data_IF_992813017084
#
_entry.id   IF_992813017084
#
_cell.length_a   1.000
_cell.length_b   1.000
_cell.length_c   1.000
_cell.angle_alpha   90.00
_cell.angle_beta   90.00
_cell.angle_gamma   90.00
#
_symmetry.space_group_name_H-M   'P 1'
#
loop_
_entity.id
_entity.type
_entity.pdbx_description
1 polymer ?
#
# COMPACT_ATOMS: atom_id res chain seq x y z
N UNK A 1 -18.77 4.08 -27.82
CA UNK A 1 -18.64 2.80 -28.86
C UNK A 1 -19.81 1.45 -28.55
N UNK A 2 -19.83 1.52 -29.67
CA UNK A 2 -21.35 0.52 -30.15
C UNK A 2 -20.79 -0.89 -30.12
N UNK A 3 -21.37 -1.97 -29.24
CA UNK A 3 -21.01 -3.59 -29.17
C UNK A 3 -21.19 -3.99 -30.30
N UNK A 4 -20.45 -4.76 -31.31
CA UNK A 4 -19.65 -5.25 -32.04
C UNK A 4 -20.60 -6.59 -32.38
N UNK A 5 -20.49 -7.26 -31.31
CA UNK A 5 -21.02 -8.76 -30.87
C UNK A 5 -21.64 -9.03 -29.93
N UNK A 6 -21.83 -10.32 -29.17
CA UNK A 6 -22.25 -10.81 -27.91
C UNK A 6 -21.15 -10.46 -26.61
N UNK A 7 -20.14 -9.64 -26.72
CA UNK A 7 -19.09 -9.43 -25.82
C UNK A 7 -19.79 -8.72 -24.47
N UNK A 8 -19.37 -9.07 -23.65
CA UNK A 8 -19.39 -8.41 -21.88
C UNK A 8 -19.40 -6.85 -22.14
N UNK A 9 -20.82 -6.35 -21.71
CA UNK A 9 -21.15 -4.77 -21.28
C UNK A 9 -20.50 -4.63 -19.97
N UNK A 10 -18.76 -3.86 -20.67
CA UNK A 10 -18.25 -3.35 -19.44
C UNK A 10 -18.71 -1.96 -19.22
N UNK A 11 -18.30 -1.89 -17.74
CA UNK A 11 -18.61 -0.95 -16.87
C UNK A 11 -17.31 0.03 -16.07
N UNK A 12 -16.63 0.66 -17.13
CA UNK A 12 -15.26 1.22 -17.22
C UNK A 12 -15.78 2.44 -16.16
N UNK A 13 -15.24 2.20 -15.15
CA UNK A 13 -15.21 3.65 -14.20
C UNK A 13 -13.90 4.96 -14.29
N UNK A 14 -14.20 5.34 -15.69
CA UNK A 14 -13.83 6.32 -16.05
C UNK A 14 -14.53 7.92 -16.33
N UNK A 15 -15.84 7.94 -16.01
CA UNK A 15 -16.65 8.82 -15.98
C UNK A 15 -15.82 10.65 -15.86
N UNK A 16 -14.87 10.52 -15.14
CA UNK A 16 -14.19 11.88 -14.78
C UNK A 16 -12.98 12.11 -15.34
N UNK A 17 -12.53 13.31 -15.39
CA UNK A 17 -11.12 13.33 -15.94
C UNK A 17 -10.01 12.99 -15.05
N UNK A 18 -9.72 11.77 -14.96
CA UNK A 18 -9.03 10.35 -14.46
C UNK A 18 -7.75 10.87 -14.62
N UNK A 19 -7.61 11.62 -16.12
CA UNK A 19 -5.76 11.63 -16.64
C UNK A 19 -5.17 12.99 -15.60
N UNK A 20 -5.87 13.87 -14.89
CA UNK A 20 -5.12 14.58 -14.30
C UNK A 20 -4.79 14.28 -12.72
N UNK A 21 -5.13 13.16 -12.54
CA UNK A 21 -5.19 12.42 -10.66
C UNK A 21 -4.63 10.99 -10.98
N UNK A 22 -3.81 11.10 -11.84
CA UNK A 22 -3.06 9.63 -12.22
C UNK A 22 -2.03 9.51 -10.92
N UNK A 23 -1.20 8.57 -10.66
CA UNK A 23 -0.68 8.47 -9.71
C UNK A 23 0.04 7.17 -9.93
N UNK A 24 1.35 7.50 -10.58
CA UNK A 24 2.87 6.40 -10.59
C UNK A 24 3.58 6.01 -9.51
N UNK A 25 4.12 4.73 -9.89
CA UNK A 25 4.72 4.08 -8.88
C UNK A 25 6.20 4.35 -9.19
N UNK A 26 7.13 5.25 -9.78
CA UNK A 26 8.44 4.99 -10.41
C UNK A 26 9.30 5.29 -9.07
N UNK A 27 8.78 6.11 -7.94
CA UNK A 27 9.49 6.21 -6.82
C UNK A 27 9.35 5.43 -5.69
N UNK A 28 8.92 4.05 -5.77
CA UNK A 28 9.05 2.66 -5.03
C UNK A 28 10.19 1.98 -4.60
N UNK A 29 11.48 2.27 -5.69
CA UNK A 29 12.80 1.61 -5.05
C UNK A 29 12.86 2.67 -3.90
N UNK A 30 12.64 3.98 -4.43
CA UNK A 30 13.60 5.16 -3.68
C UNK A 30 12.69 5.07 -1.91
N UNK A 31 11.51 4.78 -1.98
CA UNK A 31 10.75 4.46 -1.10
C UNK A 31 10.64 3.51 -0.18
N UNK A 32 11.71 2.31 -0.79
CA UNK A 32 12.49 1.05 -0.19
C UNK A 32 13.04 1.30 0.81
N UNK A 33 14.13 1.87 0.04
CA UNK A 33 15.39 2.37 0.39
C UNK A 33 15.53 3.21 1.90
N UNK A 34 14.40 4.10 1.41
CA UNK A 34 14.14 5.73 2.42
C UNK A 34 13.87 4.93 3.74
N UNK A 35 12.51 3.76 3.49
CA UNK A 35 12.05 2.94 5.17
C UNK A 35 13.21 2.49 5.54
N UNK A 36 14.09 1.45 4.79
CA UNK A 36 15.53 0.94 5.21
C UNK A 36 16.10 1.16 6.15
N UNK A 37 17.03 2.89 5.38
CA UNK A 37 17.79 3.52 6.01
C UNK A 37 17.32 4.14 7.47
N UNK A 38 16.57 4.61 7.62
CA UNK A 38 15.16 5.22 8.75
C UNK A 38 15.25 3.99 9.81
N UNK A 39 15.09 3.20 9.29
CA UNK A 39 15.31 1.72 10.44
C UNK A 39 16.22 1.71 11.10
N UNK A 40 17.75 1.38 10.20
CA UNK A 40 18.75 1.45 10.50
C UNK A 40 19.01 2.53 11.10
N UNK A 41 18.82 3.71 11.50
CA UNK A 41 19.26 4.76 12.31
C UNK A 41 18.52 4.74 13.81
N UNK A 42 16.94 4.45 13.44
CA UNK A 42 16.22 4.37 14.64
C UNK A 42 16.75 3.44 15.27
N UNK A 43 17.63 2.12 14.60
CA UNK A 43 18.34 1.05 15.29
C UNK A 43 19.20 1.23 16.65
N UNK A 44 20.08 2.27 15.69
CA UNK A 44 21.43 2.66 16.55
C UNK A 44 20.96 3.35 17.43
N UNK A 45 20.32 4.08 17.13
CA UNK A 45 19.94 5.29 18.19
C UNK A 45 19.33 4.87 19.83
N UNK A 46 18.76 3.67 18.83
CA UNK A 46 17.88 2.76 20.60
C UNK A 46 18.50 1.81 21.38
N UNK A 47 19.97 1.33 20.53
CA UNK A 47 20.60 0.45 21.08
C UNK A 47 21.06 0.65 22.71
N UNK A 48 20.87 -0.64 23.46
CA UNK A 48 20.26 -1.97 23.07
C UNK A 48 18.95 -2.30 22.96
N UNK A 49 18.23 -1.44 23.43
CA UNK A 49 16.46 -1.77 23.18
C UNK A 49 15.93 -2.21 21.76
N UNK A 50 15.28 -3.34 21.58
CA UNK A 50 14.55 -4.18 20.70
C UNK A 50 13.88 -2.95 19.80
N UNK A 51 13.73 -2.82 18.34
CA UNK A 51 13.80 -1.98 17.31
C UNK A 51 12.05 -2.35 17.27
N UNK A 52 11.45 -3.70 17.52
CA UNK A 52 10.27 -3.71 16.88
C UNK A 52 8.97 -3.34 17.41
N UNK A 53 9.14 -2.33 18.47
CA UNK A 53 8.73 -1.14 19.61
C UNK A 53 8.07 -2.23 20.83
N UNK A 54 7.31 -1.45 21.67
CA UNK A 54 6.37 -2.12 22.70
C UNK A 54 5.86 -3.16 22.05
N UNK A 55 6.16 -3.68 23.25
CA UNK A 55 5.03 -4.88 23.37
C UNK A 55 3.51 -5.27 22.87
N UNK A 56 2.64 -5.69 22.00
CA UNK A 56 1.40 -5.67 21.54
C UNK A 56 0.63 -6.50 22.47
N UNK A 57 -0.69 -6.37 22.33
CA UNK A 57 -1.64 -7.62 23.19
C UNK A 57 -1.74 -8.65 21.72
N UNK A 58 -2.68 -9.95 21.84
CA UNK A 58 -3.35 -10.72 21.35
C UNK A 58 -4.54 -10.73 20.97
N UNK A 59 -5.01 -10.04 20.02
CA UNK A 59 -6.43 -9.93 19.75
C UNK A 59 -7.10 -10.73 18.62
N UNK A 60 -8.25 -10.90 18.86
CA UNK A 60 -8.68 -11.78 17.88
C UNK A 60 -9.50 -11.27 16.87
N UNK A 61 -9.81 -11.19 15.52
CA UNK A 61 -10.33 -10.91 14.46
C UNK A 61 -12.15 -10.96 15.19
N UNK A 62 -12.74 -9.92 14.21
CA UNK A 62 -14.28 -9.73 14.89
C UNK A 62 -15.22 -10.88 13.63
N UNK A 63 -14.57 -11.40 12.81
CA UNK A 63 -15.88 -11.92 11.67
C UNK A 63 -15.56 -13.23 11.81
N UNK A 64 -16.47 -13.92 11.36
CA UNK A 64 -16.53 -15.56 11.32
C UNK A 64 -15.20 -15.96 10.66
N UNK A 65 -14.88 -15.20 9.49
CA UNK A 65 -13.77 -15.89 8.74
C UNK A 65 -12.51 -15.71 9.12
N UNK A 66 -12.19 -15.03 9.92
CA UNK A 66 -10.61 -14.51 11.23
C UNK A 66 -10.64 -15.14 12.08
#
# INVERSE_FOLDING_TARGET
MAPSRNGMILNPHFHKDWQRRVRTWFNQPARKIRRRKARQAKARRIAPRPIAGPLRPQVRCPTIRY
#
